data_IF_122348949457
#
_entry.id   IF_122348949457
#
_cell.length_a   1.000
_cell.length_b   1.000
_cell.length_c   1.000
_cell.angle_alpha   90.00
_cell.angle_beta   90.00
_cell.angle_gamma   90.00
#
_symmetry.space_group_name_H-M   'P 1'
#
loop_
_entity.id
_entity.type
_entity.pdbx_description
1 polymer ?
#
# COMPACT_ATOMS: atom_id res chain seq x y z
N UNK A 1 29.95 -29.32 -23.79
CA UNK A 1 28.59 -28.93 -24.04
C UNK A 1 27.64 -29.31 -22.48
N UNK A 2 27.55 -30.64 -22.11
CA UNK A 2 26.38 -30.87 -21.01
C UNK A 2 26.68 -30.20 -19.91
N UNK A 3 27.84 -29.60 -19.41
CA UNK A 3 28.10 -28.85 -17.76
C UNK A 3 27.40 -27.01 -18.42
N UNK A 4 28.12 -26.79 -19.68
CA UNK A 4 27.34 -25.36 -19.65
C UNK A 4 26.18 -25.33 -19.86
N UNK A 5 25.25 -26.50 -20.23
CA UNK A 5 23.72 -26.58 -20.28
C UNK A 5 23.14 -26.68 -18.64
N UNK A 6 23.87 -26.66 -18.05
CA UNK A 6 24.10 -27.14 -16.43
C UNK A 6 23.87 -25.95 -15.53
N UNK A 7 25.23 -25.16 -16.26
CA UNK A 7 25.43 -23.72 -15.65
C UNK A 7 24.53 -22.69 -15.59
N UNK A 8 24.19 -22.69 -16.98
CA UNK A 8 22.50 -22.07 -17.49
C UNK A 8 21.79 -22.63 -17.30
N UNK A 9 21.49 -23.57 -16.80
CA UNK A 9 19.98 -23.66 -16.30
C UNK A 9 19.98 -23.20 -14.50
N UNK A 10 21.47 -23.35 -14.06
CA UNK A 10 21.14 -22.67 -12.86
C UNK A 10 20.91 -21.81 -13.14
N UNK A 11 21.94 -20.73 -13.56
CA UNK A 11 21.87 -18.99 -13.72
C UNK A 11 20.10 -18.51 -14.10
N UNK A 12 19.60 -19.35 -14.69
CA UNK A 12 17.89 -19.00 -15.12
C UNK A 12 17.43 -19.42 -13.95
N UNK A 13 17.41 -20.52 -13.09
CA UNK A 13 16.99 -20.67 -11.02
C UNK A 13 17.23 -19.46 -10.22
N UNK A 14 18.10 -18.94 -10.68
CA UNK A 14 18.55 -17.29 -9.98
C UNK A 14 17.91 -16.24 -10.19
N UNK A 15 17.57 -16.71 -11.24
CA UNK A 15 16.71 -15.01 -12.01
C UNK A 15 15.66 -14.72 -11.12
N UNK A 16 14.54 -15.80 -10.82
CA UNK A 16 13.43 -15.98 -11.02
C UNK A 16 12.38 -15.56 -9.34
N UNK A 17 13.54 -15.12 -8.20
CA UNK A 17 12.51 -14.85 -7.15
C UNK A 17 11.98 -13.38 -6.71
N UNK A 18 12.10 -12.59 -6.94
CA UNK A 18 11.08 -11.03 -7.04
C UNK A 18 10.40 -11.29 -7.74
N UNK A 19 9.04 -10.52 -7.06
CA UNK A 19 7.51 -10.11 -8.15
C UNK A 19 7.94 -8.66 -8.74
N UNK A 20 7.76 -8.49 -9.72
CA UNK A 20 7.81 -7.14 -10.60
C UNK A 20 7.26 -6.28 -9.84
N UNK A 21 8.40 -4.92 -9.84
CA UNK A 21 7.30 -4.10 -9.24
C UNK A 21 6.12 -3.45 -9.87
N UNK A 22 5.44 -3.24 -10.97
CA UNK A 22 4.77 -2.97 -11.62
C UNK A 22 3.47 -3.49 -10.76
N UNK A 23 3.27 -4.99 -10.26
CA UNK A 23 2.50 -5.79 -9.93
C UNK A 23 2.56 -5.37 -8.39
N UNK A 24 3.73 -5.43 -7.59
CA UNK A 24 3.84 -4.83 -6.38
C UNK A 24 2.69 -3.44 -6.09
N UNK A 25 2.79 -2.24 -7.25
CA UNK A 25 2.10 -1.08 -7.08
C UNK A 25 0.85 -1.11 -7.34
N UNK A 26 0.60 -1.96 -8.49
CA UNK A 26 -1.07 -2.25 -8.67
C UNK A 26 -1.76 -3.23 -7.50
N UNK A 27 -1.22 -3.66 -6.86
CA UNK A 27 -1.35 -4.43 -5.41
C UNK A 27 -1.86 -3.47 -4.53
N UNK A 28 -0.77 -2.43 -4.20
CA UNK A 28 -1.30 -1.62 -3.50
C UNK A 28 -2.73 -0.47 -3.77
N UNK A 29 -2.58 0.15 -4.88
CA UNK A 29 -3.79 0.67 -5.15
C UNK A 29 -5.59 -0.13 -5.52
N UNK A 30 -5.70 -1.75 -5.60
CA UNK A 30 -6.38 -2.05 -5.50
C UNK A 30 -6.65 -1.87 -3.99
N UNK A 31 -5.65 -2.36 -2.94
CA UNK A 31 -6.06 -2.47 -1.40
C UNK A 31 -5.62 -0.79 -0.68
N UNK A 32 -5.89 -0.33 -1.35
CA UNK A 32 -6.00 0.90 -0.83
C UNK A 32 -7.48 1.93 -1.26
N UNK A 33 -7.83 1.25 -2.29
CA UNK A 33 -9.19 1.52 -2.69
C UNK A 33 -10.21 0.87 -2.34
N UNK A 34 -9.70 -0.30 -1.12
CA UNK A 34 -10.88 -0.75 -0.50
C UNK A 34 -10.67 -0.58 1.02
N UNK A 35 -9.20 -0.44 1.16
CA UNK A 35 -9.86 0.65 2.39
C UNK A 35 -10.33 1.73 2.18
N UNK A 36 -10.45 2.41 1.33
CA UNK A 36 -11.18 3.64 1.49
C UNK A 36 -12.80 3.30 1.51
N UNK A 37 -13.03 2.42 0.92
CA UNK A 37 -14.86 1.96 0.63
C UNK A 37 -14.94 1.29 2.15
N UNK A 38 -13.99 0.44 2.56
CA UNK A 38 -14.08 -0.02 4.08
C UNK A 38 -14.50 1.36 5.25
N UNK A 39 -13.46 2.11 5.19
CA UNK A 39 -13.65 3.44 6.18
C UNK A 39 -15.00 4.20 5.60
N UNK A 40 -15.57 4.30 4.52
CA UNK A 40 -16.51 5.29 4.35
C UNK A 40 -17.83 4.68 4.59
N UNK A 41 -17.90 3.32 4.60
CA UNK A 41 -18.55 2.17 4.94
C UNK A 41 -19.34 2.29 6.50
N UNK A 42 -17.54 2.13 7.34
CA UNK A 42 -17.58 2.22 8.53
C UNK A 42 -18.49 3.47 9.27
N UNK A 43 -17.95 4.46 8.73
CA UNK A 43 -18.03 6.03 8.91
C UNK A 43 -20.17 6.47 8.67
N UNK A 44 -20.21 5.64 7.60
CA UNK A 44 -22.19 5.90 7.28
C UNK A 44 -22.66 4.77 8.44
N UNK A 45 -22.02 3.72 9.20
CA UNK A 45 -22.79 2.86 9.82
C UNK A 45 -22.76 3.03 11.19
N UNK A 46 -21.71 4.10 11.47
CA UNK A 46 -21.70 5.30 12.90
C UNK A 46 -22.44 5.95 13.15
N UNK A 47 -21.86 6.83 11.74
CA UNK A 47 -23.12 8.12 11.97
C UNK A 47 -24.47 8.29 11.55
N UNK A 48 -24.84 7.20 10.68
CA UNK A 48 -26.33 6.87 10.00
C UNK A 48 -26.70 7.84 9.24
N UNK A 49 -25.81 8.84 8.51
CA UNK A 49 -25.92 9.80 7.44
C UNK A 49 -24.25 9.74 6.27
N UNK A 50 -24.59 10.33 5.43
CA UNK A 50 -23.94 10.53 4.40
C UNK A 50 -23.04 12.02 4.60
N UNK A 51 -24.04 12.94 5.56
CA UNK A 51 -23.71 14.22 5.27
C UNK A 51 -22.30 15.16 6.18
N UNK A 52 -21.77 14.29 6.99
CA UNK A 52 -20.51 14.87 7.18
C UNK A 52 -19.33 14.03 6.43
N UNK A 53 -19.56 13.11 4.90
CA UNK A 53 -18.65 12.33 4.50
C UNK A 53 -17.98 13.62 3.25
N UNK A 54 -17.02 13.57 2.58
CA UNK A 54 -16.86 13.98 1.17
C UNK A 54 -17.89 13.60 0.37
N UNK A 55 -18.36 14.53 -0.69
CA UNK A 55 -18.79 13.99 -2.08
C UNK A 55 -17.84 13.08 -2.83
N UNK A 56 -16.32 12.93 -2.97
CA UNK A 56 -15.48 12.37 -3.35
C UNK A 56 -14.16 12.09 -2.89
N UNK A 57 -14.88 11.01 -1.66
CA UNK A 57 -13.78 10.68 -0.21
C UNK A 57 -12.31 10.19 -0.92
N UNK A 58 -11.31 10.21 -0.91
CA UNK A 58 -9.89 10.02 -1.75
C UNK A 58 -8.79 9.91 -0.76
N UNK A 59 -8.04 8.68 -1.58
CA UNK A 59 -6.35 8.84 -0.39
C UNK A 59 -5.19 9.51 -1.45
N UNK A 60 -4.32 9.66 -0.88
CA UNK A 60 -3.20 9.78 -1.68
C UNK A 60 -1.60 9.56 -0.77
N UNK A 61 -0.78 8.56 -1.66
CA UNK A 61 0.32 8.26 -1.67
C UNK A 61 0.96 9.14 -1.23
N UNK A 62 1.73 9.28 0.37
CA UNK A 62 2.47 10.34 0.41
C UNK A 62 4.22 9.96 0.25
N UNK A 63 4.34 8.71 0.21
CA UNK A 63 5.65 8.28 0.32
C UNK A 63 5.75 6.98 0.09
N UNK A 64 6.17 5.93 -1.12
CA UNK A 64 6.40 5.03 -2.00
C UNK A 64 7.54 4.36 -1.99
N UNK A 65 8.37 3.77 -1.13
CA UNK A 65 9.56 3.02 -1.62
C UNK A 65 9.97 1.44 -1.50
N UNK A 66 10.81 0.92 -2.56
CA UNK A 66 10.72 0.07 -2.50
C UNK A 66 12.41 -0.70 -1.81
N UNK A 67 12.29 -1.52 -1.10
CA UNK A 67 13.69 -2.26 -0.25
C UNK A 67 14.14 -3.10 -1.78
N UNK A 68 15.69 -3.14 -1.43
CA UNK A 68 16.52 -3.81 -2.00
C UNK A 68 17.75 -4.59 -1.49
N UNK A 69 18.14 -5.48 -1.93
CA UNK A 69 19.19 -6.11 -1.25
C UNK A 69 18.60 -7.05 0.23
N UNK A 70 19.09 -6.92 1.57
CA UNK A 70 19.25 -7.54 2.65
C UNK A 70 17.53 -6.80 3.25
N UNK A 71 17.35 -5.15 3.02
CA UNK A 71 16.06 -4.95 3.94
C UNK A 71 14.89 -5.64 2.55
N UNK A 72 15.25 -6.23 1.48
CA UNK A 72 14.20 -6.82 1.03
C UNK A 72 13.18 -8.15 1.24
N UNK A 73 14.29 -8.66 2.30
CA UNK A 73 14.24 -10.25 2.51
C UNK A 73 12.95 -10.57 3.19
N UNK A 74 12.54 -9.49 4.15
CA UNK A 74 10.54 -10.09 4.83
C UNK A 74 9.88 -8.62 3.89
N UNK A 75 10.43 -7.37 3.92
CA UNK A 75 9.71 -6.75 3.15
C UNK A 75 10.08 -6.33 2.21
N UNK A 76 9.23 -6.45 0.86
CA UNK A 76 9.97 -5.40 -0.54
C UNK A 76 9.53 -4.04 -0.49
N UNK A 77 8.56 -3.62 -0.26
CA UNK A 77 8.13 -2.34 0.08
C UNK A 77 7.43 -1.47 0.90
N UNK A 78 7.36 -0.12 1.16
CA UNK A 78 6.60 1.18 2.04
C UNK A 78 5.86 1.66 1.12
N UNK A 79 5.00 1.76 1.99
CA UNK A 79 3.62 2.80 1.38
C UNK A 79 3.08 3.59 2.56
N UNK A 80 3.57 4.70 2.43
CA UNK A 80 2.80 6.03 3.78
C UNK A 80 1.45 6.69 2.68
N UNK A 81 0.20 6.52 3.17
CA UNK A 81 -1.32 6.90 2.68
C UNK A 81 -2.04 7.68 3.52
N UNK A 82 -2.47 8.62 3.10
CA UNK A 82 -3.62 9.99 4.00
C UNK A 82 -5.09 9.40 3.22
N UNK A 83 -5.77 9.65 3.88
CA UNK A 83 -6.90 8.92 3.90
C UNK A 83 -7.89 10.37 4.09
N UNK A 84 -8.79 10.69 2.65
CA UNK A 84 -9.61 12.19 3.49
C UNK A 84 -10.84 11.48 3.26
N UNK A 85 -11.85 11.66 3.95
CA UNK A 85 -13.40 11.07 3.81
C UNK A 85 -14.06 12.39 4.33
N UNK A 86 -13.45 12.90 5.69
CA UNK A 86 -14.56 13.90 6.46
C UNK A 86 -14.62 15.45 5.57
N UNK A 87 -15.72 15.98 5.22
CA UNK A 87 -16.30 17.21 4.82
C UNK A 87 -15.98 18.51 6.01
N UNK A 88 -16.69 18.13 6.87
CA UNK A 88 -16.28 19.91 7.76
C UNK A 88 -15.42 19.31 8.53
N UNK A 89 -14.44 18.48 8.55
CA UNK A 89 -13.52 18.51 9.84
C UNK A 89 -12.21 18.23 8.89
N UNK A 90 -10.87 18.85 9.41
CA UNK A 90 -9.51 18.94 8.93
C UNK A 90 -9.12 17.85 9.44
N UNK A 91 -9.63 17.07 9.20
CA UNK A 91 -9.18 15.46 10.17
C UNK A 91 -8.59 14.21 8.41
N UNK A 92 -7.57 13.98 8.60
CA UNK A 92 -7.31 12.50 7.55
C UNK A 92 -6.94 11.58 8.89
N UNK A 93 -6.92 9.78 7.92
CA UNK A 93 -6.25 9.28 8.85
C UNK A 93 -4.70 8.90 7.63
N UNK A 94 -3.69 8.84 8.43
CA UNK A 94 -2.65 8.13 7.55
C UNK A 94 -2.58 7.17 8.27
N UNK A 95 -1.92 6.16 7.36
CA UNK A 95 -1.70 4.67 7.23
C UNK A 95 -0.68 4.33 6.70
N UNK A 96 0.02 3.12 7.45
CA UNK A 96 1.64 2.83 7.07
C UNK A 96 1.18 1.49 6.26
N UNK A 97 1.82 1.10 5.46
CA UNK A 97 1.73 -0.31 4.71
C UNK A 97 3.69 -0.39 4.48
N UNK A 98 3.26 -1.90 4.40
CA UNK A 98 4.55 -2.90 4.06
C UNK A 98 4.14 -4.02 3.32
N UNK A 99 4.87 -4.28 2.09
CA UNK A 99 4.85 -4.98 1.22
C UNK A 99 5.69 -6.48 1.88
N UNK A 100 4.57 -7.67 2.58
CA UNK A 100 5.75 -8.67 2.79
C UNK A 100 6.33 -9.99 1.73
N UNK A 101 7.06 -10.02 2.15
CA UNK A 101 8.07 -11.18 0.33
C UNK A 101 6.75 -12.10 0.64
N UNK A 102 6.65 -12.95 1.30
CA UNK A 102 6.20 -14.72 1.78
C UNK A 102 4.75 -14.95 1.72
N UNK A 103 4.17 -13.46 1.82
CA UNK A 103 2.93 -13.28 1.65
C UNK A 103 2.24 -12.86 0.41
N UNK A 104 3.29 -12.32 -0.36
CA UNK A 104 3.09 -11.29 -1.74
C UNK A 104 1.88 -10.38 -1.47
N UNK A 105 1.71 -10.17 -0.47
CA UNK A 105 0.88 -8.76 -0.05
C UNK A 105 0.87 -7.54 0.68
N UNK A 106 0.07 -6.59 0.74
CA UNK A 106 0.03 -5.75 1.94
C UNK A 106 -0.41 -5.79 2.75
N UNK A 107 0.47 -5.32 3.80
CA UNK A 107 -0.05 -5.35 5.33
C UNK A 107 0.21 -3.81 5.80
N UNK A 108 -1.01 -3.79 6.34
CA UNK A 108 -1.03 -2.46 7.54
C UNK A 108 -0.36 -2.64 8.65
N UNK A 109 0.20 -1.49 9.28
CA UNK A 109 1.12 -1.97 10.05
C UNK A 109 0.81 -0.67 11.61
N UNK A 110 0.58 0.42 10.57
CA UNK A 110 0.00 1.47 11.52
C UNK A 110 -0.96 2.34 11.46
N UNK A 111 -1.72 2.94 12.00
CA UNK A 111 -2.49 4.15 12.10
C UNK A 111 -2.18 5.15 13.00
N UNK A 112 -2.62 6.24 12.45
CA UNK A 112 -2.45 7.39 13.25
C UNK A 112 -3.58 8.90 12.93
N UNK A 113 -4.16 9.16 13.72
CA UNK A 113 -5.20 10.47 12.77
C UNK A 113 -4.26 11.39 12.86
N UNK A 114 -4.84 12.55 11.92
CA UNK A 114 -4.02 13.90 11.63
C UNK A 114 -4.63 14.84 11.55
N UNK A 115 -4.69 16.12 12.20
CA UNK A 115 -5.60 17.58 12.11
C UNK A 115 -4.46 17.66 10.78
N UNK A 116 -5.31 19.32 10.02
CA UNK A 116 -5.04 19.86 9.08
C UNK A 116 -5.08 19.63 7.60
N UNK A 117 -4.89 20.79 6.26
CA UNK A 117 -5.60 20.56 5.31
C UNK A 117 -4.12 19.41 4.80
N UNK A 118 -5.19 18.75 3.53
CA UNK A 118 -4.20 18.17 2.25
C UNK A 118 -2.87 18.80 1.89
N UNK A 119 -1.36 18.28 2.56
CA UNK A 119 0.03 18.82 2.51
C UNK A 119 0.55 18.12 1.57
N UNK A 120 0.89 18.17 0.25
CA UNK A 120 2.22 18.10 -0.44
C UNK A 120 3.33 18.62 0.18
N UNK A 121 4.08 17.75 1.20
CA UNK A 121 5.46 17.82 1.42
C UNK A 121 5.76 17.23 0.52
#
# INVERSE_FOLDING_TARGET
>A
MKFIVCLLATAVLLLGCSEPTERIENKLTDYLQDDLKFMVAETIKSSKTREGLLDTPYYRVKDFRLFDGAEARVYAAYAEVDFFIYKDIAMHEKRKYRYDVNTRGWDRYKKEWKFGADSLR
#
